data_IF_241726176037
#
_entry.id   IF_241726176037
#
_cell.length_a   1.000
_cell.length_b   1.000
_cell.length_c   1.000
_cell.angle_alpha   90.00
_cell.angle_beta   90.00
_cell.angle_gamma   90.00
#
_symmetry.space_group_name_H-M   'P 1'
#
loop_
_entity.id
_entity.type
_entity.pdbx_description
1 polymer ?
#
# COMPACT_ATOMS: atom_id res chain seq x y z
N UNK A 1 -35.25 5.56 8.50
CA UNK A 1 -34.07 4.80 7.75
C UNK A 1 -33.28 5.46 6.58
N UNK A 2 -32.08 5.63 6.43
CA UNK A 2 -31.54 6.03 5.93
C UNK A 2 -31.47 4.78 4.47
N UNK A 3 -31.59 5.42 3.12
CA UNK A 3 -31.63 4.19 2.31
C UNK A 3 -30.24 4.46 1.54
N UNK A 4 -29.54 2.87 1.90
CA UNK A 4 -28.26 2.62 1.37
C UNK A 4 -28.29 3.07 -0.10
N UNK A 5 -26.86 3.56 -0.92
CA UNK A 5 -26.68 3.88 -1.87
C UNK A 5 -26.24 2.64 -2.56
N UNK A 6 -26.63 2.02 -3.89
CA UNK A 6 -26.32 1.57 -4.70
C UNK A 6 -24.71 1.93 -5.38
N UNK A 7 -24.42 1.10 -6.51
CA UNK A 7 -23.17 1.14 -7.36
C UNK A 7 -23.25 2.71 -7.78
N UNK A 8 -24.60 2.65 -8.76
CA UNK A 8 -24.89 3.80 -9.82
C UNK A 8 -25.07 5.23 -9.01
N UNK A 9 -25.49 4.88 -8.00
CA UNK A 9 -25.49 6.30 -6.97
C UNK A 9 -24.25 6.61 -6.52
N UNK A 10 -23.42 5.60 -6.28
CA UNK A 10 -21.75 5.79 -6.08
C UNK A 10 -21.26 6.43 -7.40
N UNK A 11 -21.40 5.84 -8.96
CA UNK A 11 -20.97 6.95 -9.76
C UNK A 11 -21.76 8.06 -10.39
N UNK A 12 -22.75 8.05 -10.12
CA UNK A 12 -23.38 9.60 -10.05
C UNK A 12 -23.07 10.49 -8.99
N UNK A 13 -22.73 10.21 -8.09
CA UNK A 13 -21.99 10.88 -6.70
C UNK A 13 -20.06 10.99 -7.65
N UNK A 14 -19.47 10.50 -7.54
CA UNK A 14 -18.27 10.50 -8.27
C UNK A 14 -18.54 11.38 -9.50
N UNK A 15 -19.00 11.12 -10.20
CA UNK A 15 -19.73 11.95 -11.59
C UNK A 15 -19.75 13.64 -11.35
N UNK A 16 -20.11 13.70 -10.31
CA UNK A 16 -20.43 15.48 -10.09
C UNK A 16 -19.68 15.65 -9.16
N UNK A 17 -18.59 15.40 -9.28
CA UNK A 17 -17.42 15.78 -8.13
C UNK A 17 -16.71 17.22 -9.67
N UNK A 18 -16.69 17.94 -8.60
CA UNK A 18 -15.36 19.19 -9.26
C UNK A 18 -13.92 19.10 -8.64
N UNK A 19 -13.72 18.36 -9.32
CA UNK A 19 -12.09 17.66 -9.62
C UNK A 19 -11.22 18.95 -9.26
N UNK A 20 -11.33 19.92 -9.04
CA UNK A 20 -10.61 21.68 -9.25
C UNK A 20 -10.55 21.57 -7.54
N UNK A 21 -12.26 21.21 -6.86
CA UNK A 21 -12.43 21.38 -5.39
C UNK A 21 -11.85 20.76 -4.96
N UNK A 22 -12.09 19.45 -5.18
CA UNK A 22 -11.13 18.10 -4.99
C UNK A 22 -9.67 18.16 -4.77
N UNK A 23 -9.33 18.83 -5.59
CA UNK A 23 -7.63 18.94 -5.80
C UNK A 23 -7.14 20.18 -4.87
N UNK A 24 -8.37 21.26 -5.03
CA UNK A 24 -7.58 22.16 -4.10
C UNK A 24 -7.85 22.20 -2.42
N UNK A 25 -9.00 20.99 -2.25
CA UNK A 25 -8.59 20.52 -0.75
C UNK A 25 -7.56 20.03 -0.66
N UNK A 26 -7.13 19.19 -1.19
CA UNK A 26 -6.03 18.37 -0.94
C UNK A 26 -4.41 19.56 -1.18
N UNK A 27 -4.44 20.56 -1.91
CA UNK A 27 -3.27 21.57 -2.29
C UNK A 27 -3.31 22.54 -1.59
N UNK A 28 -2.66 21.97 -0.03
CA UNK A 28 -2.06 22.41 1.26
C UNK A 28 -0.82 22.07 1.49
N UNK A 29 -0.03 23.08 2.70
CA UNK A 29 1.13 22.41 3.02
C UNK A 29 1.11 21.29 4.01
N UNK A 30 -0.20 20.64 4.87
CA UNK A 30 -0.30 20.36 5.88
C UNK A 30 0.15 18.64 5.17
N UNK A 31 0.81 17.99 6.20
CA UNK A 31 1.00 16.74 6.07
C UNK A 31 -0.39 15.62 6.24
N UNK A 32 -1.15 16.12 7.35
CA UNK A 32 -2.12 14.94 7.69
C UNK A 32 -3.52 15.77 7.75
N UNK A 33 -4.15 15.62 6.07
CA UNK A 33 -5.27 16.24 5.52
C UNK A 33 -6.52 14.99 6.21
N UNK A 34 -7.75 15.74 6.26
CA UNK A 34 -9.27 14.73 6.50
C UNK A 34 -9.44 14.14 5.15
N UNK A 35 -9.57 12.86 5.11
CA UNK A 35 -10.68 12.36 3.56
C UNK A 35 -11.65 13.64 3.97
N UNK A 36 -11.61 13.45 2.26
CA UNK A 36 -12.64 14.17 1.27
C UNK A 36 -13.83 13.28 1.27
N UNK A 37 -15.26 13.75 2.06
CA UNK A 37 -16.32 12.50 2.13
C UNK A 37 -17.14 13.04 0.63
N UNK A 38 -17.53 11.71 -0.38
CA UNK A 38 -17.65 11.62 -1.45
C UNK A 38 -19.24 11.36 -1.21
N UNK A 39 -19.68 10.62 -0.21
CA UNK A 39 -21.15 10.19 -0.27
C UNK A 39 -20.93 9.35 1.53
N UNK A 40 -22.03 9.34 2.12
CA UNK A 40 -22.71 8.42 3.01
C UNK A 40 -23.70 7.72 2.57
N UNK A 41 -23.99 6.66 3.44
CA UNK A 41 -24.82 5.27 3.37
C UNK A 41 -24.60 4.63 1.94
N UNK A 42 -23.19 4.41 2.00
CA UNK A 42 -22.52 2.74 1.11
C UNK A 42 -22.55 1.60 2.22
N UNK A 43 -22.80 0.88 1.37
CA UNK A 43 -22.57 -0.32 1.84
C UNK A 43 -21.27 -1.12 1.20
N UNK A 44 -20.18 -2.18 1.76
CA UNK A 44 -19.58 -2.83 1.33
C UNK A 44 -19.81 -3.65 -0.12
N UNK A 45 -21.14 -4.06 -0.28
CA UNK A 45 -21.25 -4.18 -1.42
C UNK A 45 -21.31 -3.74 -2.97
N UNK A 46 -21.86 -2.54 -2.59
CA UNK A 46 -22.63 -1.49 -3.06
C UNK A 46 -20.98 -0.75 -3.84
N UNK A 47 -19.94 -0.51 -2.38
CA UNK A 47 -18.68 -0.18 -2.93
C UNK A 47 -17.67 -0.99 -3.60
N UNK A 48 -18.42 -2.94 -3.42
CA UNK A 48 -16.87 -3.37 -4.57
C UNK A 48 -17.78 -3.46 -5.38
N UNK A 49 -18.97 -3.32 -5.90
CA UNK A 49 -19.78 -3.43 -7.09
C UNK A 49 -19.03 -2.15 -7.79
N UNK A 50 -19.30 -0.86 -7.74
CA UNK A 50 -18.73 0.13 -8.01
C UNK A 50 -17.18 0.07 -8.64
N UNK A 51 -16.69 -0.56 -7.68
CA UNK A 51 -15.16 -0.50 -8.45
C UNK A 51 -14.65 -1.56 -9.09
N UNK A 52 -15.96 -2.66 -8.74
CA UNK A 52 -15.17 -3.92 -9.71
C UNK A 52 -13.77 -4.62 -9.94
N UNK A 53 -13.36 -4.40 -10.67
CA UNK A 53 -11.49 -4.82 -11.09
C UNK A 53 -10.90 -3.56 -10.67
N UNK A 54 -11.01 -2.73 -10.85
CA UNK A 54 -10.25 -1.48 -9.71
C UNK A 54 -9.70 -0.65 -11.50
N UNK A 55 -10.77 -1.35 -12.84
CA UNK A 55 -10.18 -0.26 -14.05
C UNK A 55 -10.72 0.78 -14.15
N UNK A 56 -10.35 1.73 -15.48
CA UNK A 56 -11.43 2.35 -15.31
C UNK A 56 -12.14 3.68 -14.84
N UNK A 57 -11.98 3.61 -12.96
CA UNK A 57 -12.27 4.83 -12.16
C UNK A 57 -11.95 6.13 -12.62
N UNK A 58 -13.22 6.74 -12.30
CA UNK A 58 -12.41 8.21 -12.22
C UNK A 58 -11.30 8.58 -11.15
N UNK A 59 -11.46 8.11 -10.17
CA UNK A 59 -10.70 8.14 -9.31
C UNK A 59 -9.81 6.87 -8.92
N UNK A 60 -9.28 6.91 -8.86
CA UNK A 60 -7.65 5.11 -8.82
C UNK A 60 -8.37 4.41 -7.37
N UNK A 61 -8.39 3.37 -6.79
CA UNK A 61 -9.04 2.41 -6.06
C UNK A 61 -7.91 2.88 -4.77
N UNK A 62 -6.63 3.25 -5.22
CA UNK A 62 -5.73 3.35 -4.02
C UNK A 62 -5.62 4.83 -3.35
N UNK A 63 -6.76 5.56 -3.72
CA UNK A 63 -7.25 6.77 -3.20
C UNK A 63 -8.36 6.66 -2.75
N UNK A 64 -9.28 5.74 -2.97
CA UNK A 64 -10.11 5.57 -2.09
C UNK A 64 -10.24 4.91 -1.05
N UNK A 65 -11.33 5.10 0.01
CA UNK A 65 -11.76 4.15 1.17
C UNK A 65 -13.24 3.97 1.59
N UNK A 66 -13.58 3.13 2.35
CA UNK A 66 -15.09 2.92 2.75
C UNK A 66 -14.37 2.83 4.02
N UNK A 67 -15.26 3.67 5.12
CA UNK A 67 -15.41 3.30 6.42
C UNK A 67 -16.43 3.81 6.89
N UNK A 68 -17.27 2.73 7.80
CA UNK A 68 -18.58 3.48 8.54
C UNK A 68 -19.99 3.84 7.12
N UNK A 69 -19.54 3.67 6.65
CA UNK A 69 -20.78 3.47 5.44
C UNK A 69 -20.80 4.67 4.93
N UNK A 70 -19.21 5.85 4.86
CA UNK A 70 -18.70 6.82 4.36
C UNK A 70 -17.83 6.49 3.06
N UNK A 71 -18.22 6.99 1.62
CA UNK A 71 -17.05 6.32 0.85
C UNK A 71 -16.09 8.01 0.98
N UNK A 72 -15.03 7.80 1.23
CA UNK A 72 -13.83 8.84 0.96
C UNK A 72 -12.98 8.47 -0.02
N UNK A 73 -12.60 10.13 -0.39
CA UNK A 73 -10.94 10.62 -1.05
C UNK A 73 -10.05 10.09 0.25
N UNK A 74 -8.91 9.78 0.01
CA UNK A 74 -7.71 9.63 1.13
C UNK A 74 -6.84 10.85 1.07
N UNK A 75 -6.80 10.63 -0.60
CA UNK A 75 -5.69 11.77 -1.21
C UNK A 75 -5.67 11.83 -2.17
N UNK A 76 -5.02 12.59 -3.82
CA UNK A 76 -4.47 12.54 -4.82
C UNK A 76 -3.14 12.54 -4.92
N UNK A 77 -3.13 11.74 -6.37
CA UNK A 77 -1.75 11.24 -6.43
C UNK A 77 -0.92 12.45 -6.44
N UNK A 78 0.43 12.67 -6.36
CA UNK A 78 1.24 14.00 -6.57
C UNK A 78 2.31 13.33 -6.91
N UNK A 79 3.89 14.00 -7.34
CA UNK A 79 4.68 13.63 -7.75
C UNK A 79 5.58 13.08 -6.85
N UNK A 80 5.36 13.40 -5.42
CA UNK A 80 5.84 13.27 -4.25
C UNK A 80 5.74 11.89 -3.36
N UNK A 81 4.45 11.93 -3.73
CA UNK A 81 3.91 10.18 -3.78
C UNK A 81 4.47 9.50 -4.45
N UNK A 82 3.96 9.22 -6.03
CA UNK A 82 4.63 8.39 -6.83
C UNK A 82 5.68 8.13 -7.08
N UNK A 83 6.96 8.94 -6.72
CA UNK A 83 8.23 9.06 -7.22
C UNK A 83 8.51 7.94 -5.80
N UNK A 84 7.80 8.59 -4.45
CA UNK A 84 8.32 7.81 -3.11
C UNK A 84 7.63 6.13 -3.18
N UNK A 85 6.49 5.97 -3.96
CA UNK A 85 6.03 4.19 -4.48
C UNK A 85 7.18 3.95 -5.37
N UNK A 86 7.40 4.60 -6.36
CA UNK A 86 8.20 4.16 -7.44
C UNK A 86 9.69 3.74 -6.89
N UNK A 87 10.39 5.08 -6.26
CA UNK A 87 12.20 4.86 -5.66
C UNK A 87 12.16 3.81 -4.77
N UNK A 88 11.16 3.50 -3.94
CA UNK A 88 11.18 2.26 -2.49
C UNK A 88 11.23 0.47 -3.66
N UNK A 89 10.41 0.96 -4.47
CA UNK A 89 10.45 -0.16 -5.48
C UNK A 89 11.28 -0.97 -6.32
N UNK A 90 12.29 0.51 -6.50
CA UNK A 90 13.42 0.42 -7.21
C UNK A 90 14.41 -0.06 -6.42
N UNK A 91 14.54 0.55 -5.18
CA UNK A 91 15.20 0.09 -4.52
C UNK A 91 15.20 -1.55 -3.59
N UNK A 92 13.70 -1.80 -3.39
CA UNK A 92 13.76 -2.90 -2.81
C UNK A 92 14.28 -4.06 -4.10
N UNK A 93 13.52 -3.90 -5.28
CA UNK A 93 13.98 -4.66 -6.62
C UNK A 93 15.63 -4.92 -7.20
N UNK A 94 16.64 -4.01 -6.25
CA UNK A 94 17.38 -4.25 -6.41
C UNK A 94 18.26 -4.92 -5.20
N UNK A 95 17.64 -4.73 -3.67
CA UNK A 95 17.86 -5.13 -2.27
C UNK A 95 17.31 -6.77 -2.79
N UNK A 96 16.79 -6.84 -3.60
CA UNK A 96 16.59 -8.43 -3.38
C UNK A 96 17.47 -9.27 -4.35
N UNK A 97 18.41 -8.56 -5.18
CA UNK A 97 19.81 -9.29 -5.62
C UNK A 97 19.35 -10.01 -6.86
N UNK A 98 18.11 -10.44 -7.45
CA UNK A 98 17.82 -11.16 -8.49
C UNK A 98 16.24 -10.69 -8.68
N UNK A 99 15.90 -9.48 -8.88
CA UNK A 99 14.15 -9.12 -9.45
C UNK A 99 14.23 -9.67 -10.04
N UNK A 100 14.24 -10.49 -10.97
CA UNK A 100 13.39 -11.46 -12.24
C UNK A 100 12.37 -12.27 -11.22
N UNK A 101 13.10 -13.14 -9.69
CA UNK A 101 12.53 -14.05 -9.11
C UNK A 101 10.79 -13.46 -8.36
N UNK A 102 11.63 -12.03 -7.94
CA UNK A 102 9.79 -11.60 -7.51
C UNK A 102 8.95 -10.73 -8.48
N UNK A 103 7.24 -11.51 -7.94
CA UNK A 103 6.27 -10.83 -8.76
C UNK A 103 6.06 -9.74 -8.47
N UNK A 104 5.93 -8.85 -9.31
CA UNK A 104 4.95 -6.74 -9.07
C UNK A 104 4.20 -7.19 -9.43
N UNK A 105 3.01 -7.19 -8.33
CA UNK A 105 1.41 -7.42 -8.47
C UNK A 105 0.59 -5.53 -8.86
N UNK A 106 2.07 -4.95 -8.34
CA UNK A 106 1.74 -3.22 -8.93
C UNK A 106 0.14 -2.85 -8.26
N UNK A 107 -0.55 -1.78 -8.71
CA UNK A 107 -1.81 -1.51 -8.30
C UNK A 107 -2.83 -2.44 -8.31
N UNK A 108 -2.47 -3.73 -7.66
CA UNK A 108 -3.65 -4.70 -8.00
C UNK A 108 -4.75 -4.69 -7.05
N UNK A 109 -5.84 -4.50 -7.55
CA UNK A 109 -7.41 -4.83 -6.67
C UNK A 109 -7.11 -6.23 -6.04
N UNK A 110 -7.25 -5.90 -4.22
CA UNK A 110 -6.87 -7.01 -3.76
C UNK A 110 -8.67 -7.22 -2.60
N UNK A 111 -8.75 -8.26 -2.87
CA UNK A 111 -10.58 -8.61 -2.08
C UNK A 111 -10.38 -8.84 -1.01
N UNK A 112 -10.96 -9.16 0.09
CA UNK A 112 -11.08 -10.02 1.06
C UNK A 112 -12.65 -10.03 1.36
N UNK A 113 -13.39 -11.05 1.56
CA UNK A 113 -14.60 -11.65 2.27
C UNK A 113 -15.49 -10.58 3.01
N UNK A 114 -16.52 -9.60 2.71
CA UNK A 114 -17.34 -8.91 3.72
C UNK A 114 -16.17 -7.53 4.06
N UNK A 115 -15.11 -7.42 3.41
CA UNK A 115 -14.32 -5.83 3.51
C UNK A 115 -14.75 -5.23 1.97
N UNK A 116 -14.50 -4.37 2.18
CA UNK A 116 -14.16 -2.94 1.35
C UNK A 116 -13.19 -3.77 0.50
N UNK A 117 -12.72 -3.52 -1.20
CA UNK A 117 -11.46 -4.15 -2.15
C UNK A 117 -10.94 -3.00 -1.84
N UNK A 118 -9.18 -3.30 -1.93
CA UNK A 118 -8.61 -2.26 -1.66
C UNK A 118 -7.61 -2.56 -2.56
N UNK A 119 -6.89 -1.51 -2.95
CA UNK A 119 -5.71 -1.38 -3.46
C UNK A 119 -4.28 -0.73 -3.09
N UNK A 120 -3.33 -1.16 -3.44
CA UNK A 120 -1.93 -0.76 -2.06
C UNK A 120 -0.96 0.08 -3.37
N UNK A 121 -0.15 0.85 -2.77
CA UNK A 121 0.46 1.84 -4.17
C UNK A 121 1.93 0.91 -4.13
N UNK A 122 2.59 0.04 -3.46
CA UNK A 122 3.46 -0.95 -4.40
C UNK A 122 2.87 -2.82 -3.93
N UNK A 123 2.71 -3.67 -4.40
CA UNK A 123 2.57 -4.51 -4.01
C UNK A 123 3.35 -5.81 -4.34
N UNK A 124 3.93 -6.79 -3.59
CA UNK A 124 5.05 -7.83 -4.42
C UNK A 124 4.70 -9.01 -3.96
N UNK A 125 5.20 -10.21 -4.28
CA UNK A 125 4.60 -11.41 -4.02
C UNK A 125 5.41 -12.42 -5.14
N UNK A 126 5.16 -13.58 -4.85
CA UNK A 126 5.70 -14.46 -5.71
C UNK A 126 5.68 -15.46 -7.03
N UNK A 127 6.24 -15.26 -7.90
CA UNK A 127 5.53 -15.41 -9.16
C UNK A 127 5.09 -16.96 -9.44
N UNK A 128 4.76 -17.37 -10.53
CA UNK A 128 4.15 -18.80 -10.63
C UNK A 128 5.21 -19.46 -10.98
N UNK A 129 6.71 -19.19 -11.40
CA UNK A 129 7.25 -20.07 -11.88
C UNK A 129 8.94 -19.88 -10.58
N UNK A 130 8.09 -19.38 -9.25
CA UNK A 130 9.20 -19.29 -8.38
C UNK A 130 10.03 -20.56 -7.96
N UNK A 131 11.12 -20.73 -7.92
CA UNK A 131 10.82 -22.24 -7.30
C UNK A 131 11.23 -22.13 -5.73
N UNK A 132 10.44 -23.18 -5.60
CA UNK A 132 10.65 -24.23 -4.17
C UNK A 132 9.28 -23.45 -3.16
N UNK A 133 8.73 -23.11 -4.28
CA UNK A 133 7.45 -21.65 -3.57
C UNK A 133 6.57 -22.52 -3.02
N UNK A 134 5.76 -22.59 -1.89
CA UNK A 134 4.66 -23.23 -1.53
C UNK A 134 3.40 -22.85 -2.43
N UNK A 135 2.38 -24.20 -2.39
CA UNK A 135 1.37 -23.20 -2.90
C UNK A 135 0.30 -22.46 -2.63
N UNK A 136 -0.34 -21.32 -3.66
CA UNK A 136 -1.49 -19.94 -3.23
C UNK A 136 -1.94 -20.54 -1.74
N UNK A 137 -1.99 -19.96 -0.91
CA UNK A 137 -3.05 -19.65 0.17
C UNK A 137 -4.66 -19.57 -0.31
N UNK A 138 -5.64 -20.42 0.31
CA UNK A 138 -6.62 -20.84 0.18
C UNK A 138 -7.48 -19.06 -0.71
N UNK A 139 -8.44 -19.23 -1.37
CA UNK A 139 -9.56 -18.59 -2.01
C UNK A 139 -8.17 -17.36 -2.39
N UNK A 140 -6.84 -17.85 -3.32
CA UNK A 140 -6.03 -17.03 -3.75
C UNK A 140 -5.63 -18.19 -5.13
N UNK A 141 -5.13 -16.81 -6.15
CA UNK A 141 -4.57 -17.28 -7.21
C UNK A 141 -3.03 -16.78 -7.14
N UNK A 142 -2.39 -17.20 -7.71
CA UNK A 142 -1.01 -17.13 -7.56
C UNK A 142 -0.44 -15.22 -8.30
N UNK A 143 -1.69 -14.87 -9.59
CA UNK A 143 -1.60 -13.63 -9.47
C UNK A 143 -1.73 -12.89 -8.59
N UNK A 144 -3.15 -12.87 -7.49
CA UNK A 144 -3.66 -12.50 -6.62
C UNK A 144 -2.73 -12.80 -5.02
N UNK A 145 -1.51 -13.18 -5.27
CA UNK A 145 -0.77 -13.69 -3.80
C UNK A 145 0.11 -12.59 -3.83
N UNK A 146 -0.48 -11.66 -2.88
CA UNK A 146 0.41 -11.14 -2.11
C UNK A 146 0.64 -11.08 -0.70
N UNK A 147 2.38 -11.27 -0.69
CA UNK A 147 3.16 -11.08 1.02
C UNK A 147 4.03 -9.75 1.14
N UNK A 148 4.08 -8.61 -0.06
CA UNK A 148 4.26 -7.39 0.69
C UNK A 148 3.37 -6.34 0.32
N UNK A 149 2.76 -5.84 0.91
CA UNK A 149 1.67 -4.71 0.44
C UNK A 149 2.73 -3.19 0.95
N UNK A 150 3.05 -2.09 0.76
CA UNK A 150 3.49 -0.72 0.69
C UNK A 150 2.61 0.35 0.08
N UNK A 151 2.31 0.81 1.44
CA UNK A 151 0.95 2.20 1.13
C UNK A 151 1.94 3.22 1.26
N UNK A 152 2.07 4.49 0.82
CA UNK A 152 2.31 5.85 0.61
C UNK A 152 1.29 6.31 1.02
N UNK A 153 1.29 7.75 1.65
CA UNK A 153 0.85 8.93 2.09
C UNK A 153 1.48 10.32 1.98
N UNK A 154 0.77 10.91 1.06
CA UNK A 154 1.14 12.38 1.19
C UNK A 154 0.67 13.03 2.04
N UNK A 155 -0.76 13.56 1.85
CA UNK A 155 -1.79 14.16 2.55
C UNK A 155 -2.65 13.36 3.20
N UNK A 156 -2.36 12.20 3.21
CA UNK A 156 -3.53 10.87 3.78
C UNK A 156 -2.41 11.11 5.74
N UNK A 157 -3.60 10.79 6.23
CA UNK A 157 -3.51 10.96 7.98
C UNK A 157 -2.78 9.73 8.36
N UNK A 158 -2.25 9.83 9.35
CA UNK A 158 -1.53 8.71 9.65
C UNK A 158 -2.31 7.48 10.31
N UNK A 159 -3.56 7.94 10.75
CA UNK A 159 -4.77 7.40 11.03
C UNK A 159 -5.21 6.43 10.25
N UNK A 160 -5.40 7.00 8.81
CA UNK A 160 -5.93 6.77 7.61
C UNK A 160 -4.79 5.54 7.29
N UNK A 161 -3.65 5.52 6.68
CA UNK A 161 -2.55 4.81 6.66
C UNK A 161 -2.73 3.48 7.63
N UNK A 162 -2.69 3.72 9.27
CA UNK A 162 -3.08 2.56 9.98
C UNK A 162 -3.81 1.92 9.80
N UNK A 163 -5.03 2.52 8.91
CA UNK A 163 -6.52 1.60 8.28
C UNK A 163 -6.12 0.69 7.66
N UNK A 164 -5.73 1.21 6.55
CA UNK A 164 -4.79 0.32 5.11
C UNK A 164 -3.77 -0.53 5.87
N UNK A 165 -2.59 -1.16 6.72
CA UNK A 165 -2.54 -1.83 7.55
C UNK A 165 -2.97 -2.76 7.77
N UNK A 166 -3.78 -2.67 9.35
CA UNK A 166 -5.12 -3.35 9.51
C UNK A 166 -5.66 -4.00 8.49
N UNK A 167 -6.11 -3.65 7.25
CA UNK A 167 -6.69 -4.17 6.36
C UNK A 167 -5.72 -5.31 5.65
N UNK A 168 -4.62 -4.78 4.85
CA UNK A 168 -3.62 -5.93 4.24
C UNK A 168 -3.19 -6.87 5.95
N UNK A 169 -3.11 -6.36 7.05
CA UNK A 169 -2.82 -7.96 7.90
C UNK A 169 -3.86 -8.68 8.11
N UNK A 170 -5.16 -8.23 7.62
CA UNK A 170 -5.64 -9.55 7.54
C UNK A 170 -6.14 -10.22 6.10
N UNK A 171 -5.22 -9.79 5.55
CA UNK A 171 -5.20 -10.68 3.91
C UNK A 171 -4.25 -11.51 3.80
N UNK A 172 -5.19 -13.22 2.98
CA UNK A 172 -4.37 -14.44 3.77
C UNK A 172 -3.04 -14.28 2.79
N UNK A 173 -1.94 -15.00 3.17
CA UNK A 173 -0.57 -14.89 2.50
C UNK A 173 0.35 -13.41 2.97
N UNK A 174 -0.06 -12.45 3.27
CA UNK A 174 0.67 -11.09 3.52
C UNK A 174 1.59 -11.55 4.58
N UNK A 175 2.82 -11.05 4.55
CA UNK A 175 4.10 -11.01 5.37
C UNK A 175 4.43 -10.03 6.07
N UNK A 176 4.63 -9.36 4.99
CA UNK A 176 4.75 -7.60 5.93
C UNK A 176 4.02 -6.03 5.25
N UNK A 177 3.69 -5.07 5.86
CA UNK A 177 3.08 -4.08 5.05
C UNK A 177 3.61 -2.96 6.09
N UNK A 178 4.44 -2.54 4.80
CA UNK A 178 5.19 -1.32 4.92
C UNK A 178 4.50 -0.12 4.46
N UNK A 179 4.27 1.19 5.95
CA UNK A 179 3.66 2.71 5.71
C UNK A 179 4.84 3.47 5.49
N UNK A 180 4.76 4.02 4.40
CA UNK A 180 5.25 5.26 4.59
C UNK A 180 4.50 6.59 4.16
N UNK A 181 4.88 7.50 5.16
CA UNK A 181 4.32 8.72 5.00
C UNK A 181 5.18 10.03 4.55
N UNK A 182 4.86 10.86 3.90
CA UNK A 182 6.18 11.85 3.56
C UNK A 182 5.61 12.92 3.40
N UNK A 183 6.69 13.88 3.65
CA UNK A 183 6.07 15.40 4.21
C UNK A 183 5.95 16.00 2.73
N UNK A 184 5.14 17.45 2.28
CA UNK A 184 4.95 17.95 1.27
C UNK A 184 6.32 18.41 0.47
N UNK A 185 7.63 18.72 0.72
CA UNK A 185 8.82 18.86 -0.01
C UNK A 185 9.60 17.50 0.11
N UNK A 186 8.97 16.32 0.31
CA UNK A 186 10.22 15.28 0.11
C UNK A 186 10.98 15.05 1.31
N UNK A 187 11.49 15.79 2.27
CA UNK A 187 12.23 15.75 3.59
C UNK A 187 12.07 15.47 4.82
N UNK A 188 11.06 14.80 5.05
CA UNK A 188 10.63 14.63 6.09
C UNK A 188 9.74 12.12 5.92
N UNK A 189 10.14 11.64 6.06
CA UNK A 189 9.70 10.33 6.06
C UNK A 189 9.16 9.83 7.36
N UNK A 190 7.98 9.54 7.60
CA UNK A 190 7.54 8.54 8.91
C UNK A 190 7.10 7.25 8.37
N UNK A 191 7.97 6.01 8.92
CA UNK A 191 7.37 5.10 8.69
C UNK A 191 7.12 3.99 10.06
N UNK A 192 6.32 2.81 9.08
CA UNK A 192 6.17 1.29 9.77
C UNK A 192 6.16 0.48 9.38
N UNK A 193 6.85 -0.43 9.52
CA UNK A 193 7.01 -1.93 9.19
C UNK A 193 6.18 -2.71 10.11
N UNK A 194 4.89 -3.20 9.63
CA UNK A 194 4.51 -4.32 10.55
C UNK A 194 4.95 -6.06 10.11
N UNK A 195 5.19 -6.96 10.63
CA UNK A 195 5.53 -8.60 10.27
C UNK A 195 4.47 -9.02 10.79
N UNK A 196 3.90 -10.02 9.65
CA UNK A 196 2.47 -11.06 10.40
C UNK A 196 2.94 -12.40 11.19
N UNK A 197 4.25 -12.63 11.69
CA UNK A 197 4.94 -13.53 12.61
C UNK A 197 4.88 -13.13 13.68
N UNK A 198 4.64 -11.95 14.11
CA UNK A 198 5.42 -11.72 15.49
C UNK A 198 3.60 -11.05 16.32
N UNK A 199 2.45 -11.55 15.57
CA UNK A 199 1.44 -10.83 16.28
C UNK A 199 0.00 -12.86 16.38
N UNK A 200 -0.35 -12.70 17.43
CA UNK A 200 -1.85 -12.84 17.73
C UNK A 200 -2.91 -11.28 17.27
N UNK A 201 -3.82 -11.78 16.68
CA UNK A 201 -4.83 -11.13 16.16
C UNK A 201 -5.41 -10.58 17.92
N UNK A 202 -5.45 -9.27 18.43
CA UNK A 202 -5.97 -7.90 17.88
C UNK A 202 -4.38 -6.76 17.48
N UNK A 203 -3.34 -7.23 18.40
CA UNK A 203 -2.16 -6.13 18.45
C UNK A 203 -1.45 -6.11 17.44
N UNK A 204 -2.12 -5.19 16.43
CA UNK A 204 -1.16 -4.79 15.55
C UNK A 204 -0.27 -3.93 15.78
N UNK A 205 0.99 -4.21 16.68
CA UNK A 205 1.84 -3.02 16.97
C UNK A 205 3.10 -3.27 15.45
N UNK A 206 3.87 -2.38 14.98
CA UNK A 206 5.05 -2.06 13.98
C UNK A 206 6.13 -3.11 14.73
N UNK A 207 6.96 -3.89 13.93
CA UNK A 207 8.15 -4.64 14.29
C UNK A 207 9.39 -2.97 14.24
N UNK A 208 9.41 -2.37 13.72
CA UNK A 208 9.79 -1.10 13.02
C UNK A 208 9.27 0.39 12.70
N UNK A 209 9.60 1.42 13.16
CA UNK A 209 9.09 2.63 12.90
C UNK A 209 9.54 3.55 13.65
N UNK A 210 9.45 5.04 12.95
CA UNK A 210 10.33 6.10 13.26
C UNK A 210 9.95 7.30 12.62
N UNK A 211 10.80 8.34 12.25
CA UNK A 211 10.51 9.54 11.48
C UNK A 211 12.34 9.88 11.70
N UNK A 212 12.23 10.35 10.01
CA UNK A 212 13.76 10.94 10.07
C UNK A 212 13.59 12.14 8.96
N UNK A 213 14.23 13.03 8.67
CA UNK A 213 14.74 13.87 7.92
C UNK A 213 15.25 13.99 7.26
N UNK A 214 15.79 14.60 5.92
CA UNK A 214 16.53 14.84 4.83
C UNK A 214 17.85 15.24 5.70
N UNK A 215 19.37 14.59 5.64
CA UNK A 215 20.32 15.44 6.27
C UNK A 215 21.49 14.71 5.70
N UNK A 216 22.07 15.08 5.29
CA UNK A 216 23.45 15.12 4.24
C UNK A 216 24.50 13.80 4.75
N UNK A 217 24.52 13.56 5.89
CA UNK A 217 25.01 12.66 7.08
C UNK A 217 24.38 12.16 7.36
N UNK A 218 23.02 11.48 7.34
CA UNK A 218 22.23 10.74 8.45
C UNK A 218 22.75 9.15 8.19
N UNK A 219 22.23 8.35 9.76
CA UNK A 219 22.46 7.31 9.89
C UNK A 219 21.56 6.56 9.05
N UNK A 220 21.74 5.48 8.30
CA UNK A 220 21.26 4.80 7.17
C UNK A 220 20.05 4.24 8.19
N UNK A 221 18.40 4.53 7.61
CA UNK A 221 17.18 4.09 8.75
C UNK A 221 16.76 2.87 7.74
N UNK A 222 16.99 1.83 7.85
CA UNK A 222 16.79 0.12 7.08
C UNK A 222 15.56 -0.68 7.55
N UNK A 223 15.32 -0.74 6.62
CA UNK A 223 13.74 -1.75 6.40
C UNK A 223 14.03 -2.94 6.01
N UNK A 224 13.90 -3.92 6.31
CA UNK A 224 14.92 -5.55 6.09
C UNK A 224 13.35 -6.54 6.03
N UNK A 225 13.35 -7.29 5.09
CA UNK A 225 12.86 -8.23 4.30
C UNK A 225 13.46 -9.66 4.11
N UNK A 226 13.03 -10.90 4.85
CA UNK A 226 13.35 -11.76 4.48
C UNK A 226 12.61 -12.68 3.02
N UNK A 227 13.42 -12.83 2.46
CA UNK A 227 12.97 -13.21 0.57
C UNK A 227 12.67 -14.50 0.89
N UNK A 228 12.80 -15.76 1.94
CA UNK A 228 12.10 -16.49 1.60
C UNK A 228 10.65 -16.11 1.88
N UNK A 229 10.28 -15.39 2.75
CA UNK A 229 8.90 -15.35 3.82
C UNK A 229 8.25 -14.16 1.64
N UNK A 230 9.08 -13.58 1.82
CA UNK A 230 8.41 -12.59 0.36
C UNK A 230 8.20 -13.19 -0.65
N UNK A 231 8.98 -14.87 -0.78
CA UNK A 231 8.84 -15.91 -2.02
C UNK A 231 7.90 -16.58 -1.46
N UNK A 232 7.52 -16.80 -0.53
CA UNK A 232 7.06 -18.26 0.09
C UNK A 232 7.44 -19.19 -0.19
N UNK A 233 8.59 -18.94 0.26
CA UNK A 233 9.66 -20.32 0.06
C UNK A 233 9.61 -20.86 1.79
N UNK A 234 9.89 -22.10 1.87
CA UNK A 234 9.32 -22.74 3.18
C UNK A 234 11.43 -22.51 3.96
N UNK A 235 11.30 -22.01 5.17
CA UNK A 235 12.73 -22.17 5.91
C UNK A 235 13.83 -23.17 5.43
N UNK A 236 13.53 -23.93 4.96
CA UNK A 236 14.86 -25.00 4.92
C UNK A 236 14.92 -25.12 3.36
N UNK A 237 14.46 -24.75 2.57
CA UNK A 237 14.52 -24.81 1.15
C UNK A 237 15.45 -23.74 0.17
N UNK A 238 15.92 -24.26 -0.61
CA UNK A 238 16.87 -23.40 -0.98
C UNK A 238 16.05 -22.04 -1.77
N UNK A 239 16.47 -20.83 -1.61
CA UNK A 239 16.43 -19.53 -2.49
C UNK A 239 16.68 -19.67 -4.46
N UNK A 240 15.72 -18.85 -4.96
CA UNK A 240 16.48 -19.26 -5.91
C UNK A 240 17.62 -18.21 -6.46
N UNK A 241 18.82 -18.92 -7.20
CA UNK A 241 19.78 -18.18 -7.56
C UNK A 241 20.00 -17.09 -7.63
N UNK A 242 21.02 -16.29 -7.29
CA UNK A 242 20.84 -15.06 -7.49
C UNK A 242 20.07 -14.52 -6.41
N UNK A 243 19.20 -14.24 -5.27
CA UNK A 243 17.83 -13.77 -4.31
C UNK A 243 19.05 -13.86 -3.60
N UNK A 244 19.20 -12.85 -2.72
CA UNK A 244 19.52 -12.16 -1.01
C UNK A 244 19.00 -12.83 -0.47
N UNK A 245 19.24 -13.57 0.66
CA UNK A 245 18.18 -14.13 1.83
C UNK A 245 17.62 -12.70 2.36
N UNK A 246 18.28 -11.63 2.54
CA UNK A 246 17.32 -10.97 3.06
C UNK A 246 17.21 -9.62 2.27
N UNK A 247 16.65 -8.77 1.99
CA UNK A 247 16.29 -7.21 1.23
C UNK A 247 16.49 -6.38 2.04
N UNK A 248 17.28 -5.81 2.28
CA UNK A 248 17.59 -4.81 3.28
C UNK A 248 17.42 -2.95 2.60
N UNK A 249 16.66 -2.42 2.50
CA UNK A 249 16.10 -1.47 1.92
C UNK A 249 16.75 0.26 2.71
N UNK A 250 17.05 0.98 2.50
CA UNK A 250 17.82 2.21 3.27
C UNK A 250 16.67 3.24 2.84
N UNK A 251 15.80 3.84 3.84
CA UNK A 251 14.75 4.16 3.48
C UNK A 251 15.10 6.22 3.02
N UNK A 252 16.46 6.40 3.48
CA UNK A 252 17.34 7.35 3.25
C UNK A 252 17.71 7.74 1.73
N UNK A 253 18.16 6.74 0.90
CA UNK A 253 18.67 6.87 -0.30
C UNK A 253 17.07 6.70 -1.05
N UNK A 254 15.87 6.29 -0.49
CA UNK A 254 14.59 6.42 -1.52
C UNK A 254 14.28 7.59 -1.22
N UNK A 255 14.43 8.73 0.29
CA UNK A 255 14.41 10.05 0.38
C UNK A 255 15.48 10.90 -0.42
N UNK A 256 16.27 10.26 -0.77
CA UNK A 256 17.35 11.47 -1.52
C UNK A 256 16.66 11.37 -2.94
N UNK A 257 16.60 10.33 -3.31
CA UNK A 257 16.13 9.92 -4.90
C UNK A 257 14.71 10.74 -4.95
N UNK A 258 13.84 10.81 -4.06
CA UNK A 258 12.78 11.46 -4.00
C UNK A 258 13.50 12.42 -4.26
N UNK A 259 13.44 13.30 -3.75
CA UNK A 259 14.00 14.67 -3.40
C UNK A 259 14.73 15.18 -5.04
N UNK A 260 15.81 14.28 -5.53
CA UNK A 260 16.15 14.46 -6.57
C UNK A 260 15.54 14.32 -7.93
N UNK A 261 14.04 13.88 -7.83
CA UNK A 261 13.00 13.45 -9.12
C UNK A 261 12.07 14.26 -8.86
N UNK A 262 11.89 15.61 -7.78
CA UNK A 262 11.04 16.87 -7.87
C UNK A 262 11.21 18.14 -8.63
#
# INVERSE_FOLDING_TARGET
>A
MTTLKTADDIRVAIDALELDAVASYFDNDDDEIDPYVVCEGVSIAAFNEYVGDGEGLRIRLRFLALGDGRLVIVELPTTVHESTAEEFKSEFLAATGNRRELGKCGSMTARRAANPNKEADATFGPKRTTLNRAPAPALRTVTDWVTLAVEVGRSQSWASLKGAARWWCGYTGIQYVLLLKISAPGTQIRYALYDSTTRPHPTIRPTASGTFRHAAAGAAVNVTFDMRRILSIPPNAALPPGVNPTARVDLRIVMDLVIDSL
#
